data_IF_269435354862
#
_entry.id   IF_269435354862
#
_cell.length_a   1.000
_cell.length_b   1.000
_cell.length_c   1.000
_cell.angle_alpha   90.00
_cell.angle_beta   90.00
_cell.angle_gamma   90.00
#
_symmetry.space_group_name_H-M   'P 1'
#
loop_
_entity.id
_entity.type
_entity.pdbx_description
1 polymer ?
#
# COMPACT_ATOMS: atom_id res chain seq x y z
N UNK A 1 -4.46 -26.65 -24.99
CA UNK A 1 -3.24 -26.74 -24.74
C UNK A 1 -3.56 -28.31 -23.23
N UNK A 2 -3.05 -29.11 -23.56
CA UNK A 2 -3.20 -30.74 -22.50
C UNK A 2 -2.58 -30.27 -21.24
N UNK A 3 -3.60 -30.61 -20.20
CA UNK A 3 -2.92 -30.29 -19.36
C UNK A 3 -2.29 -31.93 -19.07
N UNK A 4 -0.69 -32.01 -18.84
CA UNK A 4 -0.06 -32.92 -18.04
C UNK A 4 -0.14 -32.22 -16.40
N UNK A 5 0.11 -33.75 -15.60
CA UNK A 5 0.25 -32.97 -14.04
C UNK A 5 -1.24 -33.12 -13.35
N UNK A 6 -2.33 -33.49 -13.84
CA UNK A 6 -3.43 -33.97 -12.77
C UNK A 6 -3.08 -35.21 -12.11
N UNK A 7 -2.25 -35.27 -10.68
CA UNK A 7 -1.99 -36.17 -9.73
C UNK A 7 -3.16 -36.11 -8.23
N UNK A 8 -4.40 -36.60 -8.88
CA UNK A 8 -5.29 -37.10 -7.53
C UNK A 8 -5.19 -38.22 -7.04
N UNK A 9 -4.82 -39.06 -6.39
CA UNK A 9 -5.15 -40.69 -5.50
C UNK A 9 -6.56 -40.19 -5.01
N UNK A 10 -7.32 -40.24 -5.53
CA UNK A 10 -8.72 -40.71 -5.36
C UNK A 10 -9.28 -41.57 -6.08
N UNK A 11 -9.21 -42.39 -6.30
CA UNK A 11 -9.76 -43.66 -7.28
C UNK A 11 -9.29 -44.87 -7.09
N UNK A 12 -10.17 -45.46 -6.05
CA UNK A 12 -10.28 -46.44 -5.22
C UNK A 12 -10.85 -46.40 -4.07
N UNK A 13 -12.36 -46.76 -3.75
CA UNK A 13 -13.01 -48.46 -4.03
C UNK A 13 -14.44 -48.57 -3.88
N UNK A 14 -15.13 -48.64 -4.97
CA UNK A 14 -16.51 -49.37 -4.55
C UNK A 14 -16.33 -51.11 -5.01
N UNK A 15 -16.03 -52.16 -4.16
CA UNK A 15 -16.68 -53.38 -4.41
C UNK A 15 -18.01 -53.82 -4.03
N UNK A 16 -18.58 -54.25 -5.25
CA UNK A 16 -19.98 -54.57 -5.15
C UNK A 16 -20.20 -55.97 -4.15
N UNK A 17 -21.28 -55.85 -3.34
CA UNK A 17 -22.24 -57.13 -3.44
C UNK A 17 -23.11 -56.74 -2.63
N UNK A 18 -25.00 -57.29 -3.37
CA UNK A 18 -25.98 -57.44 -3.09
C UNK A 18 -26.48 -57.64 -1.55
N UNK A 19 -27.77 -56.97 -1.33
CA UNK A 19 -29.30 -57.42 -1.96
C UNK A 19 -30.44 -56.78 -0.88
N UNK A 20 -31.53 -57.00 -1.34
CA UNK A 20 -32.82 -56.63 -0.86
C UNK A 20 -33.73 -55.42 -0.75
N UNK A 21 -34.50 -55.20 -1.01
CA UNK A 21 -35.87 -54.65 -0.53
C UNK A 21 -36.15 -53.51 0.29
N UNK A 22 -37.25 -52.37 0.16
CA UNK A 22 -38.48 -52.63 0.13
C UNK A 22 -38.77 -51.14 -0.16
N UNK A 23 -39.38 -51.10 -1.42
CA UNK A 23 -40.71 -49.68 -1.92
C UNK A 23 -40.22 -48.43 -0.48
N UNK A 24 -40.26 -47.13 -1.58
CA UNK A 24 -41.52 -46.77 -2.25
C UNK A 24 -41.15 -45.13 -2.60
N UNK A 25 -42.14 -44.29 -3.38
CA UNK A 25 -42.45 -43.12 -4.05
C UNK A 25 -41.21 -43.02 -5.43
N UNK A 26 -42.28 -42.44 -6.35
CA UNK A 26 -42.15 -42.19 -7.73
C UNK A 26 -41.13 -40.50 -7.88
N UNK A 27 -39.85 -40.37 -8.51
CA UNK A 27 -39.60 -39.45 -8.83
C UNK A 27 -39.11 -39.41 -10.35
N UNK A 28 -39.84 -38.40 -10.80
CA UNK A 28 -39.68 -38.51 -12.48
C UNK A 28 -38.04 -38.64 -12.92
N UNK A 29 -37.92 -38.91 -13.78
CA UNK A 29 -36.53 -39.85 -14.18
C UNK A 29 -34.73 -38.65 -14.40
N UNK A 30 -33.96 -38.90 -14.36
CA UNK A 30 -32.95 -37.81 -14.51
C UNK A 30 -32.97 -37.70 -15.82
N UNK A 31 -33.09 -36.64 -16.06
CA UNK A 31 -31.91 -35.93 -17.22
C UNK A 31 -30.86 -36.77 -17.60
N UNK A 32 -30.17 -36.86 -18.84
CA UNK A 32 -28.87 -37.49 -19.13
C UNK A 32 -27.90 -36.25 -18.59
N UNK A 33 -27.35 -36.46 -17.48
CA UNK A 33 -25.72 -35.65 -17.32
C UNK A 33 -24.94 -35.84 -17.95
N UNK A 34 -25.59 -34.89 -19.01
CA UNK A 34 -23.93 -34.48 -20.10
C UNK A 34 -23.65 -33.23 -20.40
N UNK A 35 -22.44 -33.08 -19.29
CA UNK A 35 -21.74 -31.83 -19.56
C UNK A 35 -21.00 -31.49 -18.09
N UNK A 36 -19.53 -32.38 -18.72
CA UNK A 36 -18.30 -31.47 -18.33
C UNK A 36 -18.18 -29.75 -18.67
N UNK A 37 -19.00 -29.15 -17.82
CA UNK A 37 -18.87 -27.96 -17.25
C UNK A 37 -17.47 -27.54 -17.73
N UNK A 38 -16.96 -27.00 -19.02
CA UNK A 38 -15.67 -26.62 -19.80
C UNK A 38 -15.97 -25.25 -18.83
N UNK A 39 -15.01 -25.10 -17.83
CA UNK A 39 -14.44 -23.81 -17.12
C UNK A 39 -14.39 -22.91 -18.50
N UNK A 40 -15.33 -21.88 -18.84
CA UNK A 40 -15.35 -20.73 -19.54
C UNK A 40 -13.53 -19.59 -19.07
N UNK A 41 -12.95 -19.94 -20.03
CA UNK A 41 -11.70 -19.50 -19.86
C UNK A 41 -12.22 -18.08 -20.58
N UNK A 42 -12.91 -17.75 -20.93
CA UNK A 42 -13.16 -15.74 -21.16
C UNK A 42 -14.04 -15.53 -20.08
N UNK A 43 -13.87 -16.28 -18.56
CA UNK A 43 -14.66 -15.20 -17.46
C UNK A 43 -13.00 -15.80 -16.71
N UNK A 44 -11.58 -16.15 -16.84
CA UNK A 44 -10.68 -16.17 -16.38
C UNK A 44 -9.84 -14.76 -16.51
N UNK A 45 -9.83 -14.06 -15.06
CA UNK A 45 -8.72 -12.97 -14.92
C UNK A 45 -8.15 -13.23 -14.28
N UNK A 46 -6.78 -12.45 -14.80
CA UNK A 46 -5.90 -12.47 -14.44
C UNK A 46 -5.53 -12.55 -12.99
N UNK A 47 -4.96 -12.73 -11.99
CA UNK A 47 -4.58 -12.39 -10.56
C UNK A 47 -3.15 -12.17 -10.63
N UNK A 48 -3.07 -10.88 -10.07
CA UNK A 48 -1.81 -10.16 -9.60
C UNK A 48 -2.33 -9.52 -8.66
N UNK A 49 -0.99 -10.17 -7.96
CA UNK A 49 -0.64 -9.48 -6.26
C UNK A 49 0.48 -8.11 -6.27
N UNK A 50 0.88 -7.42 -5.33
CA UNK A 50 1.85 -6.95 -5.40
C UNK A 50 1.97 -6.47 -3.42
N UNK A 51 3.18 -6.28 -3.02
CA UNK A 51 3.21 -6.76 -2.19
C UNK A 51 4.04 -5.33 -1.66
N UNK A 52 3.38 -4.79 -0.55
CA UNK A 52 3.56 -3.98 -0.02
C UNK A 52 5.17 -3.67 0.77
N UNK A 53 6.63 -2.77 0.79
CA UNK A 53 7.75 -2.90 1.22
C UNK A 53 7.41 -3.38 2.94
N UNK A 54 5.93 -2.96 2.84
CA UNK A 54 6.53 -3.02 4.79
C UNK A 54 5.92 -4.25 5.38
N UNK A 55 5.29 -5.07 4.60
CA UNK A 55 4.80 -6.27 4.54
C UNK A 55 6.13 -7.38 4.83
N UNK A 56 7.06 -6.96 4.17
CA UNK A 56 8.15 -7.71 3.79
C UNK A 56 8.90 -8.01 4.97
N UNK A 57 9.31 -7.10 6.05
CA UNK A 57 10.07 -7.24 7.51
C UNK A 57 9.21 -8.09 8.36
N UNK A 58 7.84 -8.01 8.15
CA UNK A 58 7.10 -9.43 8.86
C UNK A 58 7.40 -10.46 8.56
N UNK A 59 7.47 -10.95 7.36
CA UNK A 59 7.41 -12.63 6.61
C UNK A 59 9.18 -12.84 6.98
N UNK A 60 10.20 -11.82 6.66
CA UNK A 60 11.36 -12.31 7.41
C UNK A 60 11.54 -12.61 8.90
N UNK A 61 11.05 -11.67 9.43
CA UNK A 61 11.23 -11.79 10.89
C UNK A 61 10.25 -12.68 11.61
N UNK A 62 9.04 -13.39 11.27
CA UNK A 62 8.54 -14.28 11.33
C UNK A 62 9.13 -15.82 10.99
N UNK A 63 9.72 -15.66 9.45
CA UNK A 63 10.52 -17.18 9.22
C UNK A 63 11.41 -17.07 9.39
N UNK A 64 12.27 -16.40 10.37
CA UNK A 64 13.73 -16.13 10.12
C UNK A 64 14.37 -15.98 9.01
N UNK A 65 14.09 -15.42 7.82
CA UNK A 65 14.60 -15.22 6.67
C UNK A 65 14.86 -13.97 6.56
N UNK A 66 16.12 -13.83 5.24
CA UNK A 66 16.35 -12.30 4.66
C UNK A 66 15.20 -11.86 4.34
N UNK A 67 15.03 -10.36 4.25
CA UNK A 67 13.95 -9.77 3.08
C UNK A 67 13.77 -10.62 1.84
N UNK A 68 14.77 -10.90 1.09
CA UNK A 68 14.92 -11.17 0.10
C UNK A 68 14.23 -12.69 -0.38
N UNK A 69 14.74 -13.65 0.62
CA UNK A 69 13.85 -15.08 0.91
C UNK A 69 13.00 -14.91 1.48
N UNK A 70 12.51 -14.09 1.77
CA UNK A 70 11.03 -13.90 2.41
C UNK A 70 10.14 -13.46 1.40
N UNK A 71 10.67 -12.70 0.94
CA UNK A 71 9.76 -11.94 -0.69
C UNK A 71 9.51 -13.11 -1.77
N UNK A 72 10.99 -14.19 -2.03
CA UNK A 72 10.63 -15.21 -2.73
C UNK A 72 9.90 -16.70 -2.77
N UNK A 73 10.12 -16.59 -1.12
CA UNK A 73 8.74 -17.67 -0.35
C UNK A 73 7.82 -17.15 -0.60
N UNK A 74 7.22 -15.73 -0.51
CA UNK A 74 6.22 -15.41 -0.68
C UNK A 74 5.43 -15.46 -2.07
N UNK A 75 6.26 -15.04 -2.46
CA UNK A 75 6.15 -14.96 -4.23
C UNK A 75 5.70 -16.66 -4.54
N UNK A 76 6.57 -17.67 -4.41
CA UNK A 76 6.74 -19.12 -4.46
C UNK A 76 5.17 -19.31 -3.42
N UNK A 77 4.55 -19.23 -2.52
CA UNK A 77 3.39 -19.61 -2.05
C UNK A 77 2.41 -19.39 -3.02
N UNK A 78 2.09 -17.33 -2.90
CA UNK A 78 1.07 -17.13 -3.83
C UNK A 78 1.11 -18.30 -5.10
N UNK A 79 1.80 -17.76 -6.30
CA UNK A 79 2.72 -18.66 -6.70
C UNK A 79 1.23 -20.17 -7.36
N UNK A 80 2.05 -20.58 -5.93
CA UNK A 80 0.90 -21.92 -5.87
C UNK A 80 -0.10 -22.05 -5.27
N UNK A 81 -0.50 -20.67 -5.19
CA UNK A 81 -2.34 -20.29 -5.34
C UNK A 81 -2.84 -20.44 -6.30
N UNK A 82 -2.17 -20.05 -7.50
CA UNK A 82 -2.31 -19.56 -9.04
C UNK A 82 -2.21 -18.08 -9.02
N UNK A 83 -1.64 -17.43 -8.46
CA UNK A 83 -1.39 -16.48 -8.74
C UNK A 83 -0.57 -16.16 -9.93
N UNK A 84 -0.85 -15.20 -11.06
CA UNK A 84 0.05 -15.34 -12.34
C UNK A 84 1.28 -14.28 -11.75
N UNK A 85 0.79 -13.47 -11.28
CA UNK A 85 2.07 -11.99 -11.38
C UNK A 85 2.37 -11.37 -10.14
N UNK A 86 3.23 -11.48 -9.46
CA UNK A 86 4.03 -11.03 -7.65
C UNK A 86 4.56 -10.19 -7.88
N UNK A 87 4.26 -8.69 -7.70
CA UNK A 87 4.95 -7.48 -7.65
C UNK A 87 5.54 -6.63 -6.12
N UNK A 88 6.43 -5.85 -6.24
CA UNK A 88 7.27 -5.09 -5.59
C UNK A 88 6.50 -3.85 -5.46
N UNK A 89 5.47 -3.59 -4.77
CA UNK A 89 4.88 -1.78 -4.97
C UNK A 89 5.68 -0.83 -4.27
N UNK A 90 7.07 -0.90 -3.97
CA UNK A 90 7.95 -0.42 -3.99
C UNK A 90 8.01 0.56 -4.75
N UNK A 91 8.11 0.52 -6.25
CA UNK A 91 8.09 1.33 -7.45
C UNK A 91 7.20 2.49 -7.02
N UNK A 92 5.76 2.22 -6.64
CA UNK A 92 4.68 2.91 -5.92
C UNK A 92 4.48 3.59 -5.36
N UNK A 93 5.59 3.41 -3.88
CA UNK A 93 5.89 4.61 -3.22
C UNK A 93 6.77 5.49 -3.65
N UNK A 94 7.90 5.17 -4.34
CA UNK A 94 8.98 6.11 -5.38
C UNK A 94 7.88 7.12 -5.90
N UNK A 95 6.50 7.14 -6.78
CA UNK A 95 6.16 8.14 -7.52
C UNK A 95 5.16 8.82 -6.25
N UNK A 96 4.53 7.99 -5.09
CA UNK A 96 3.89 8.81 -3.93
C UNK A 96 4.45 9.67 -3.35
N UNK A 97 6.28 9.57 -2.90
CA UNK A 97 6.94 10.57 -2.85
C UNK A 97 7.51 11.69 -3.07
N UNK A 98 8.11 11.01 -4.58
CA UNK A 98 8.12 12.40 -5.34
C UNK A 98 6.83 13.06 -5.56
N UNK A 99 5.66 13.23 -6.07
CA UNK A 99 4.61 13.96 -6.22
C UNK A 99 4.45 14.69 -4.69
N UNK A 100 4.58 13.95 -3.64
CA UNK A 100 4.73 14.52 -2.60
C UNK A 100 5.72 15.37 -2.03
N UNK A 101 6.75 15.00 -2.49
CA UNK A 101 7.95 16.11 -2.33
C UNK A 101 7.53 17.57 -3.40
N UNK A 102 7.31 17.37 -4.74
CA UNK A 102 6.77 19.01 -5.46
C UNK A 102 5.80 19.21 -5.13
N UNK A 103 4.77 18.51 -4.72
CA UNK A 103 3.73 19.49 -4.04
C UNK A 103 4.03 20.35 -2.94
N UNK A 104 4.84 19.40 -1.64
CA UNK A 104 5.46 20.72 -0.92
C UNK A 104 6.57 21.99 -1.23
N UNK A 105 7.55 21.67 -1.97
CA UNK A 105 7.95 22.67 -2.33
C UNK A 105 7.40 23.87 -3.45
N UNK A 106 6.60 23.45 -4.26
CA UNK A 106 4.97 24.63 -4.75
C UNK A 106 4.57 24.86 -4.08
N UNK A 107 4.12 24.22 -3.07
CA UNK A 107 3.38 24.80 -1.56
C UNK A 107 4.51 26.12 -0.78
N UNK A 108 5.52 25.43 -0.45
CA UNK A 108 6.01 26.21 0.22
C UNK A 108 6.57 27.68 -0.67
N UNK A 109 6.90 27.63 -2.40
CA UNK A 109 7.17 29.13 -2.49
C UNK A 109 5.77 29.61 -3.19
N UNK A 110 4.46 29.07 -2.85
CA UNK A 110 3.02 29.75 -2.80
C UNK A 110 2.95 30.31 -1.58
N UNK A 111 3.02 30.01 -0.39
CA UNK A 111 2.90 30.55 1.14
C UNK A 111 3.06 31.59 1.46
N UNK A 112 1.87 32.30 1.78
CA UNK A 112 2.09 33.82 1.83
C UNK A 112 0.55 33.48 3.37
N UNK A 113 0.53 35.13 3.80
CA UNK A 113 0.08 35.35 4.80
C UNK A 113 -1.22 35.29 4.28
N UNK A 114 -1.59 35.92 3.27
CA UNK A 114 -2.53 36.22 2.48
C UNK A 114 -3.73 34.93 1.87
N UNK A 115 -2.59 33.78 1.49
CA UNK A 115 -3.11 32.85 0.67
C UNK A 115 -1.86 31.77 1.65
N UNK A 116 -2.75 31.23 2.76
CA UNK A 116 -1.63 30.23 3.28
C UNK A 116 -2.09 28.73 3.05
N UNK A 117 -1.03 28.36 2.13
CA UNK A 117 -0.36 27.08 1.75
C UNK A 117 0.02 25.93 2.09
N UNK A 118 0.68 26.05 3.31
CA UNK A 118 1.02 25.30 4.76
C UNK A 118 0.31 25.37 5.78
N UNK A 119 0.82 24.63 6.54
CA UNK A 119 1.62 23.05 6.75
C UNK A 119 0.55 22.31 5.59
N UNK A 120 1.97 21.18 5.44
CA UNK A 120 1.27 20.13 4.20
C UNK A 120 1.44 18.79 5.25
N UNK A 121 0.38 18.25 4.99
CA UNK A 121 -0.09 17.20 6.01
C UNK A 121 0.34 15.47 4.82
N UNK A 122 0.60 14.47 5.14
CA UNK A 122 0.87 13.73 4.16
C UNK A 122 -0.60 12.90 4.02
N UNK A 123 -1.10 12.44 3.22
CA UNK A 123 -1.92 11.69 2.96
C UNK A 123 -2.02 10.07 2.63
N UNK A 124 -0.64 9.59 2.90
CA UNK A 124 -0.49 7.92 2.47
C UNK A 124 -0.96 7.15 3.34
N UNK A 125 -1.66 7.42 4.72
CA UNK A 125 -2.19 6.62 5.62
C UNK A 125 -3.49 6.90 5.44
N UNK A 126 -4.59 5.88 5.15
CA UNK A 126 -5.85 5.86 5.01
C UNK A 126 -6.73 6.06 6.46
N UNK A 127 -6.17 5.54 7.44
CA UNK A 127 -6.86 5.71 8.68
C UNK A 127 -6.57 7.39 9.11
N UNK A 128 -5.60 8.02 8.19
CA UNK A 128 -5.76 9.10 8.60
C UNK A 128 -6.51 10.44 7.95
N UNK A 129 -6.72 9.94 6.69
CA UNK A 129 -7.02 10.55 5.56
C UNK A 129 -8.25 10.35 6.06
N UNK A 130 -9.26 8.94 6.16
CA UNK A 130 -10.59 9.42 6.52
C UNK A 130 -11.62 9.73 8.03
N UNK A 131 -9.98 9.87 9.02
CA UNK A 131 -10.49 10.94 9.89
C UNK A 131 -10.25 11.83 9.33
N UNK A 132 -9.47 12.66 8.68
CA UNK A 132 -9.20 13.87 8.64
C UNK A 132 -10.86 14.11 7.20
N UNK A 133 -11.33 13.69 6.47
CA UNK A 133 -12.25 13.62 5.60
C UNK A 133 -13.59 13.45 6.30
N UNK A 134 -13.42 12.74 7.54
CA UNK A 134 -15.00 12.07 7.79
C UNK A 134 -15.35 13.21 9.53
N UNK A 135 -14.25 13.53 9.67
CA UNK A 135 -14.67 13.85 11.04
C UNK A 135 -13.76 15.29 11.25
N UNK A 136 -12.70 15.56 10.85
CA UNK A 136 -12.39 16.97 10.98
C UNK A 136 -12.84 18.35 9.82
N UNK A 137 -13.05 17.61 8.82
CA UNK A 137 -13.81 18.92 7.58
C UNK A 137 -12.54 19.22 6.82
N UNK A 138 -13.18 20.79 6.47
CA UNK A 138 -12.58 21.54 5.80
C UNK A 138 -11.46 22.66 6.14
N UNK A 139 -11.90 22.46 8.15
CA UNK A 139 -10.71 23.18 8.46
C UNK A 139 -9.21 22.30 8.51
N UNK A 140 -8.94 21.22 7.80
CA UNK A 140 -7.76 20.26 7.52
C UNK A 140 -7.54 19.67 6.32
N UNK A 141 -8.76 19.01 5.65
CA UNK A 141 -8.67 18.42 4.11
C UNK A 141 -7.83 19.25 3.07
N UNK A 142 -8.01 20.94 3.03
CA UNK A 142 -6.91 21.40 2.46
C UNK A 142 -5.25 20.96 2.54
N UNK A 143 -5.27 20.87 4.25
CA UNK A 143 -3.62 20.67 4.09
C UNK A 143 -3.58 19.25 3.87
N UNK A 144 -4.40 18.30 3.44
CA UNK A 144 -3.76 16.93 2.76
C UNK A 144 -2.97 17.17 1.54
N UNK A 145 -1.94 16.40 1.33
CA UNK A 145 -0.44 16.28 0.48
C UNK A 145 -1.96 15.56 -0.99
N UNK A 146 -2.15 16.22 -2.01
CA UNK A 146 -3.06 15.51 -3.22
C UNK A 146 -2.31 14.29 -3.89
N UNK A 147 -1.07 14.22 -4.04
CA UNK A 147 -0.49 13.10 -3.95
C UNK A 147 -1.31 11.71 -3.47
N UNK A 148 -1.82 10.38 -4.41
CA UNK A 148 -2.26 9.45 -4.51
C UNK A 148 -0.92 8.54 -3.15
N UNK A 149 -1.94 7.52 -2.48
CA UNK A 149 -1.21 6.47 -2.01
C UNK A 149 -0.54 5.76 -3.33
N UNK A 150 0.19 5.03 -2.51
CA UNK A 150 1.34 3.86 -3.31
C UNK A 150 -0.04 2.80 -3.52
N UNK A 151 -0.99 2.28 -2.96
CA UNK A 151 -1.75 1.32 -3.01
C UNK A 151 -2.51 1.96 -4.37
N UNK A 152 -2.87 3.21 -4.29
CA UNK A 152 -3.91 3.72 -5.37
C UNK A 152 -3.02 3.73 -7.03
N UNK A 153 -1.41 4.46 -6.67
CA UNK A 153 -0.67 4.75 -7.79
C UNK A 153 -0.49 2.85 -8.54
N UNK A 154 -0.32 1.57 -7.43
CA UNK A 154 -0.48 0.38 -7.44
C UNK A 154 -1.27 -0.47 -8.49
N UNK A 155 -2.87 0.13 -8.29
CA UNK A 155 -3.68 -0.05 -8.72
C UNK A 155 -3.66 0.51 -10.28
N UNK A 156 -3.04 1.62 -10.58
CA UNK A 156 -3.42 2.25 -12.13
C UNK A 156 -2.17 1.71 -12.55
N UNK A 157 -1.01 1.82 -12.27
CA UNK A 157 0.36 0.94 -12.80
C UNK A 157 -0.13 -0.59 -13.03
N UNK A 158 -0.50 -1.37 -12.40
CA UNK A 158 -1.08 -2.33 -12.92
C UNK A 158 -2.49 -2.52 -13.83
N UNK A 159 -3.17 -1.78 -13.59
CA UNK A 159 -4.22 -2.17 -14.14
C UNK A 159 -4.07 -0.54 -15.22
N UNK A 160 -3.37 -0.02 -15.58
CA UNK A 160 -3.41 0.44 -16.86
C UNK A 160 -2.41 0.74 -17.87
N UNK A 161 -1.09 0.90 -16.66
CA UNK A 161 0.57 0.50 -17.80
C UNK A 161 0.58 -1.52 -17.83
N UNK A 162 0.71 -1.83 -17.01
CA UNK A 162 0.78 -3.41 -17.09
C UNK A 162 -0.02 -3.67 -18.22
N UNK A 163 -1.09 -3.87 -17.87
CA UNK A 163 -2.56 -4.07 -18.49
C UNK A 163 -2.24 -3.85 -19.72
N UNK A 164 -2.04 -2.86 -20.29
CA UNK A 164 -1.73 -2.57 -21.84
C UNK A 164 -0.74 -2.96 -22.52
N UNK A 165 0.52 -3.57 -21.38
CA UNK A 165 1.80 -4.11 -22.06
C UNK A 165 1.41 -5.33 -22.15
N UNK A 166 0.49 -6.05 -21.94
CA UNK A 166 -0.11 -7.61 -21.59
C UNK A 166 -1.23 -7.70 -22.75
N UNK A 167 -1.58 -6.63 -23.60
CA UNK A 167 -2.53 -6.69 -24.61
C UNK A 167 -3.83 -7.19 -23.75
N UNK A 168 -3.70 -6.40 -22.60
CA UNK A 168 -5.23 -7.15 -21.46
C UNK A 168 -6.30 -5.70 -21.28
N UNK A 169 -7.66 -5.56 -20.82
CA UNK A 169 -8.63 -4.50 -20.34
C UNK A 169 -8.23 -4.73 -19.44
N UNK A 170 -8.20 -3.53 -18.22
CA UNK A 170 -7.98 -3.38 -17.05
C UNK A 170 -8.96 -4.37 -15.92
N UNK A 171 -10.18 -4.94 -16.61
CA UNK A 171 -11.43 -5.89 -16.12
C UNK A 171 -10.89 -7.25 -16.42
N UNK A 172 -9.85 -7.56 -17.21
CA UNK A 172 -9.56 -9.23 -17.13
C UNK A 172 -8.54 -9.11 -16.27
N UNK A 173 -8.07 -8.58 -15.14
CA UNK A 173 -7.03 -8.56 -14.13
C UNK A 173 -8.07 -7.97 -12.68
N UNK A 174 -7.72 -9.27 -11.89
CA UNK A 174 -7.98 -8.75 -10.45
C UNK A 174 -6.78 -8.48 -9.91
N UNK A 175 -6.36 -7.55 -9.34
CA UNK A 175 -5.51 -7.20 -8.67
C UNK A 175 -5.53 -7.21 -6.93
N UNK A 176 -4.56 -7.87 -6.67
CA UNK A 176 -4.70 -8.27 -4.86
C UNK A 176 -3.23 -7.07 -3.91
N UNK A 177 -3.81 -6.42 -3.26
CA UNK A 177 -2.50 -6.07 -2.42
C UNK A 177 -2.36 -6.33 -1.16
N UNK A 178 -1.01 -7.00 -0.96
CA UNK A 178 -0.72 -7.47 0.27
C UNK A 178 0.28 -6.55 1.12
N UNK A 179 -1.21 -6.14 2.56
CA UNK A 179 -0.41 -4.13 3.13
C UNK A 179 -0.14 -5.23 4.68
N UNK A 180 -0.13 -4.03 5.37
CA UNK A 180 0.53 -4.21 6.56
C UNK A 180 -1.21 -3.96 7.60
N UNK A 181 -1.71 -3.11 6.81
CA UNK A 181 -2.72 -2.72 7.45
C UNK A 181 -4.49 -2.87 6.88
N UNK A 182 -4.93 -2.83 7.99
CA UNK A 182 -6.60 -2.93 8.01
C UNK A 182 -7.48 -2.29 6.92
N UNK A 183 -6.85 -0.82 7.09
CA UNK A 183 -7.44 0.32 6.93
C UNK A 183 -7.13 0.86 5.22
N UNK A 184 -6.23 -0.06 4.57
CA UNK A 184 -6.18 -0.30 3.08
C UNK A 184 -6.99 -1.08 2.41
N UNK A 185 -8.10 -2.12 2.80
CA UNK A 185 -9.25 -2.42 2.89
C UNK A 185 -10.07 -1.34 2.55
N UNK A 186 -10.49 -0.64 3.23
CA UNK A 186 -11.24 0.54 3.72
C UNK A 186 -10.87 1.58 1.81
N UNK A 187 -9.32 1.79 1.53
CA UNK A 187 -8.90 2.54 0.95
C UNK A 187 -9.63 1.95 -0.28
N UNK A 188 -9.33 0.58 -0.33
CA UNK A 188 -9.61 -0.16 -1.79
C UNK A 188 -11.49 0.17 -2.13
N UNK A 189 -12.02 0.27 -1.51
CA UNK A 189 -13.52 0.25 -1.21
C UNK A 189 -13.72 1.39 -1.75
N UNK A 190 -13.26 2.46 -1.17
CA UNK A 190 -13.29 3.81 -2.09
C UNK A 190 -12.83 4.15 -3.45
N UNK A 191 -12.03 3.60 -4.20
CA UNK A 191 -11.10 3.45 -5.23
C UNK A 191 -12.43 3.04 -6.06
N UNK A 192 -12.74 2.12 -5.71
CA UNK A 192 -14.85 1.86 -6.69
C UNK A 192 -15.10 2.70 -7.22
N UNK A 193 -15.42 3.96 -6.34
CA UNK A 193 -16.55 4.69 -6.80
C UNK A 193 -16.31 5.52 -7.97
N UNK A 194 -16.97 5.37 -8.81
CA UNK A 194 -16.77 6.18 -10.87
C UNK A 194 -16.67 7.36 -10.11
N UNK A 195 -16.57 8.24 -8.95
CA UNK A 195 -16.52 9.66 -8.59
C UNK A 195 -14.66 9.94 -8.61
N UNK A 196 -13.93 8.86 -8.95
CA UNK A 196 -12.58 9.78 -8.10
C UNK A 196 -11.61 9.58 -9.36
N UNK A 197 -11.89 10.43 -10.23
CA UNK A 197 -11.57 10.69 -11.81
C UNK A 197 -11.40 9.85 -13.08
N UNK A 198 -12.01 10.13 -14.08
CA UNK A 198 -12.14 9.13 -15.14
C UNK A 198 -10.70 8.56 -15.78
N UNK A 199 -10.67 6.97 -15.48
CA UNK A 199 -9.36 6.43 -16.05
C UNK A 199 -9.02 5.99 -15.12
N UNK A 200 -9.01 6.75 -13.32
CA UNK A 200 -8.56 5.70 -12.06
C UNK A 200 -8.89 4.48 -12.12
N UNK A 201 -8.16 3.75 -11.90
CA UNK A 201 -8.29 1.89 -11.74
C UNK A 201 -7.70 1.35 -10.50
N UNK A 202 -8.41 1.35 -9.34
CA UNK A 202 -7.94 1.02 -7.87
C UNK A 202 -7.51 -0.69 -8.17
N UNK A 203 -7.16 -1.01 -6.79
CA UNK A 203 -7.04 -2.50 -6.30
C UNK A 203 -8.84 -3.10 -5.95
N UNK A 204 -8.36 -4.64 -5.82
CA UNK A 204 -9.71 -5.16 -6.47
C UNK A 204 -10.02 -5.60 -4.97
N UNK A 205 -8.61 -6.12 -4.23
CA UNK A 205 -8.53 -6.33 -3.12
C UNK A 205 -7.47 -6.31 -1.84
N UNK A 206 -7.32 -6.21 -0.70
CA UNK A 206 -6.46 -6.28 -0.25
C UNK A 206 -6.78 -7.18 0.94
N UNK A 207 -5.60 -8.26 1.17
CA UNK A 207 -5.04 -9.04 2.11
C UNK A 207 -3.96 -8.44 3.05
N UNK A 208 -4.15 -8.69 4.16
CA UNK A 208 -2.69 -7.95 5.24
C UNK A 208 -1.93 -9.24 5.02
N UNK A 209 -0.80 -9.13 5.50
CA UNK A 209 0.39 -9.77 5.91
C UNK A 209 0.26 -10.95 6.92
N UNK A 210 -0.84 -10.59 8.38
CA UNK A 210 -1.14 -11.26 8.94
C UNK A 210 -1.95 -12.71 8.29
N UNK A 211 -2.96 -12.02 7.82
CA UNK A 211 -3.98 -13.18 6.52
C UNK A 211 -3.25 -13.84 5.90
N UNK A 212 -2.18 -13.94 4.85
CA UNK A 212 -1.80 -14.60 4.32
C UNK A 212 -0.77 -15.09 4.93
N UNK A 213 0.00 -14.94 5.89
CA UNK A 213 0.53 -15.75 6.87
C UNK A 213 -0.01 -16.89 7.52
N UNK A 214 -1.21 -16.21 8.02
CA UNK A 214 -2.66 -17.51 8.64
C UNK A 214 -2.49 -18.57 7.55
N UNK A 215 -2.73 -18.01 6.01
CA UNK A 215 -3.07 -18.88 4.81
C UNK A 215 -1.92 -20.32 4.51
N UNK A 216 -0.76 -19.39 5.02
CA UNK A 216 0.89 -20.15 4.89
C UNK A 216 0.64 -21.19 5.89
N UNK A 217 0.68 -21.08 7.18
CA UNK A 217 0.59 -21.88 8.00
C UNK A 217 -0.59 -22.93 7.72
N UNK A 218 -1.55 -22.82 7.12
CA UNK A 218 -3.09 -23.38 7.25
C UNK A 218 -2.62 -24.67 5.94
N UNK A 219 -1.95 -24.09 5.15
CA UNK A 219 -1.42 -24.50 3.62
C UNK A 219 -0.80 -26.21 3.86
N UNK A 220 -1.25 -27.16 3.24
CA UNK A 220 -0.35 -28.21 2.66
C UNK A 220 0.28 -27.75 1.39
N UNK A 221 0.26 -26.89 1.08
CA UNK A 221 1.22 -26.76 -0.52
C UNK A 221 2.96 -26.42 -0.30
N UNK A 222 3.25 -27.61 -1.17
CA UNK A 222 4.68 -27.46 -1.42
C UNK A 222 5.11 -26.21 -2.15
N UNK A 223 5.67 -25.42 -1.39
CA UNK A 223 6.00 -23.76 -1.42
C UNK A 223 7.40 -24.34 -2.34
N UNK A 224 8.07 -24.02 -3.33
CA UNK A 224 9.16 -23.51 -3.99
C UNK A 224 9.11 -22.06 -4.12
N UNK A 225 10.15 -21.52 -3.74
CA UNK A 225 10.79 -19.97 -3.76
C UNK A 225 10.59 -19.60 -4.96
N UNK A 226 10.34 -18.51 -5.62
CA UNK A 226 9.77 -17.76 -6.23
C UNK A 226 10.34 -16.12 -6.74
N UNK A 227 11.23 -15.84 -7.65
CA UNK A 227 11.23 -14.39 -7.61
C UNK A 227 10.46 -13.51 -8.00
N UNK A 228 10.34 -12.26 -7.51
CA UNK A 228 9.32 -11.30 -7.91
C UNK A 228 8.88 -10.95 -9.32
N UNK A 229 7.93 -11.07 -10.30
CA UNK A 229 7.44 -10.79 -10.96
C UNK A 229 7.70 -9.06 -11.46
N UNK A 230 8.21 -8.36 -12.38
CA UNK A 230 9.14 -7.36 -12.64
C UNK A 230 8.23 -6.75 -13.58
N UNK A 231 7.57 -5.24 -13.85
CA UNK A 231 7.05 -4.61 -15.03
C UNK A 231 8.08 -3.91 -15.88
N UNK A 232 9.69 -4.47 -15.77
CA UNK A 232 10.15 -3.44 -16.52
C UNK A 232 10.99 -5.19 -17.58
N UNK A 233 10.54 -5.87 -17.76
CA UNK A 233 10.99 -7.03 -18.76
C UNK A 233 11.99 -7.58 -17.85
N UNK A 234 12.91 -8.04 -18.13
CA UNK A 234 14.01 -9.16 -17.43
C UNK A 234 14.69 -8.62 -16.65
N UNK A 235 14.30 -7.50 -15.96
CA UNK A 235 15.50 -6.49 -15.33
C UNK A 235 14.60 -7.06 -14.26
N UNK A 236 15.49 -7.51 -13.08
CA UNK A 236 15.42 -8.01 -11.40
C UNK A 236 15.85 -6.70 -10.60
N UNK A 237 14.76 -5.82 -10.16
CA UNK A 237 15.94 -4.91 -8.67
C UNK A 237 15.49 -6.04 -7.53
N UNK A 238 16.45 -5.94 -6.30
CA UNK A 238 16.67 -6.14 -5.34
C UNK A 238 15.54 -5.66 -4.48
N UNK A 239 14.82 -6.33 -3.63
CA UNK A 239 13.71 -5.30 -2.88
C UNK A 239 14.98 -4.60 -1.83
N UNK A 240 14.54 -3.34 -1.76
CA UNK A 240 15.00 -2.17 -0.95
C UNK A 240 14.13 -1.20 -0.31
N UNK A 241 14.30 -0.97 0.84
CA UNK A 241 13.52 0.25 1.60
C UNK A 241 14.30 1.74 1.21
N UNK A 242 13.00 2.58 1.39
CA UNK A 242 13.32 3.57 1.50
C UNK A 242 14.15 4.30 3.06
N UNK A 243 15.03 5.70 2.04
CA UNK A 243 16.05 6.22 3.15
C UNK A 243 14.89 6.71 4.54
N UNK A 244 15.93 6.64 5.54
CA UNK A 244 14.74 7.39 6.46
C UNK A 244 14.59 6.24 7.82
N UNK A 245 14.25 6.85 9.35
CA UNK A 245 14.43 5.99 9.86
C UNK A 245 13.27 5.45 10.62
N UNK A 246 12.06 5.93 9.91
CA UNK A 246 10.17 5.43 9.68
C UNK A 246 10.13 4.81 8.46
N UNK A 247 9.75 4.31 8.79
CA UNK A 247 8.68 2.80 7.60
C UNK A 247 8.64 3.55 6.32
N UNK A 248 8.49 4.49 6.16
CA UNK A 248 7.91 4.52 4.80
C UNK A 248 8.84 5.99 4.16
N UNK A 249 10.05 6.44 4.89
CA UNK A 249 10.74 7.22 4.70
C UNK A 249 10.57 8.83 4.09
N UNK A 250 9.47 8.80 3.78
CA UNK A 250 8.55 10.21 2.92
C UNK A 250 9.52 11.46 3.75
N UNK A 251 9.35 11.60 4.86
CA UNK A 251 9.73 12.91 5.79
C UNK A 251 10.93 13.20 4.96
N UNK A 252 11.96 12.02 5.74
CA UNK A 252 13.23 12.20 5.28
C UNK A 252 13.39 12.93 3.87
N UNK A 253 13.12 11.68 2.81
CA UNK A 253 13.02 12.11 1.60
C UNK A 253 12.74 13.25 1.16
N UNK A 254 11.23 13.90 1.70
CA UNK A 254 11.22 15.43 1.26
C UNK A 254 11.90 16.51 2.17
N UNK A 255 12.23 16.33 3.07
CA UNK A 255 13.00 17.27 3.32
C UNK A 255 14.63 17.50 3.26
N UNK A 256 15.35 16.61 2.79
CA UNK A 256 16.44 16.33 2.12
C UNK A 256 16.11 17.20 0.90
N UNK A 257 14.90 16.85 -0.27
CA UNK A 257 15.03 17.02 -0.76
C UNK A 257 15.01 19.15 -1.17
N UNK A 258 13.79 19.37 -0.47
CA UNK A 258 12.99 20.65 -0.14
C UNK A 258 14.35 21.29 0.50
N UNK A 259 15.28 20.78 1.69
CA UNK A 259 16.18 21.53 1.78
C UNK A 259 17.53 22.29 0.62
N UNK A 260 17.25 20.84 -0.38
CA UNK A 260 18.63 21.16 -1.20
C UNK A 260 17.86 22.29 -2.18
N UNK A 261 16.85 21.82 -2.72
CA UNK A 261 15.74 22.97 -4.01
C UNK A 261 15.54 24.19 -3.54
N UNK A 262 15.43 24.26 -1.97
CA UNK A 262 14.48 25.82 -1.57
C UNK A 262 15.77 26.64 -0.91
N UNK A 263 17.10 26.02 -0.43
CA UNK A 263 17.56 26.80 -0.01
C UNK A 263 19.30 26.05 0.07
N UNK A 264 19.77 25.07 -1.33
CA UNK A 264 21.17 24.88 -1.76
C UNK A 264 21.57 24.31 -0.61
N UNK A 265 21.05 23.76 0.27
CA UNK A 265 21.73 23.05 1.49
C UNK A 265 21.78 21.02 1.24
N UNK A 266 23.27 20.64 1.36
CA UNK A 266 22.73 19.05 1.69
C UNK A 266 22.50 18.75 2.87
N UNK A 267 21.69 17.89 3.07
CA UNK A 267 21.67 17.27 4.52
C UNK A 267 22.20 15.38 4.31
N UNK A 268 22.97 15.57 4.71
CA UNK A 268 23.45 14.20 4.90
C UNK A 268 22.42 13.13 6.14
N UNK A 269 22.61 13.56 6.94
CA UNK A 269 21.77 13.05 8.64
C UNK A 269 21.19 14.08 8.83
N UNK A 270 19.90 13.47 9.28
CA UNK A 270 18.52 14.18 9.96
C UNK A 270 18.62 13.48 11.35
N UNK A 271 18.93 14.70 12.35
CA UNK A 271 18.60 14.63 13.79
C UNK A 271 17.03 15.04 14.15
N UNK A 272 16.59 13.60 14.63
CA UNK A 272 15.16 13.42 15.31
C UNK A 272 15.11 13.86 16.57
N UNK A 273 14.71 15.40 16.65
CA UNK A 273 14.02 15.65 18.17
C UNK A 273 13.07 15.05 18.58
N UNK A 274 12.95 14.10 19.92
CA UNK A 274 11.72 13.44 20.51
C UNK A 274 10.68 14.57 20.91
N UNK A 275 9.58 15.00 20.66
CA UNK A 275 9.01 16.07 21.72
C UNK A 275 8.31 15.47 22.83
N UNK A 276 6.91 15.11 22.74
CA UNK A 276 6.14 14.54 24.06
C UNK A 276 6.79 12.75 24.03
N UNK A 277 6.99 12.02 23.08
CA UNK A 277 7.07 10.76 23.65
C UNK A 277 7.81 10.36 21.75
N UNK A 278 8.19 8.90 21.49
CA UNK A 278 9.22 8.63 20.30
C UNK A 278 8.14 8.67 18.84
N UNK A 279 6.70 8.86 18.94
CA UNK A 279 5.98 8.58 17.92
C UNK A 279 5.44 10.63 17.70
N UNK A 280 6.50 10.95 18.28
CA UNK A 280 6.49 12.66 18.02
C UNK A 280 7.60 13.26 17.89
N UNK A 281 8.18 13.22 16.74
CA UNK A 281 9.13 13.77 16.54
C UNK A 281 9.58 15.13 15.52
N UNK A 282 10.54 15.99 15.71
CA UNK A 282 10.82 17.18 14.98
C UNK A 282 12.10 17.02 14.40
N UNK A 283 12.06 17.98 13.22
CA UNK A 283 13.18 18.01 12.36
C UNK A 283 13.75 19.18 11.77
N UNK A 284 14.09 20.12 12.11
CA UNK A 284 14.83 21.48 11.73
C UNK A 284 15.75 21.48 11.03
N UNK A 285 16.01 22.42 10.00
CA UNK A 285 17.12 23.14 8.90
C UNK A 285 17.47 24.70 9.58
N UNK A 286 18.13 24.64 10.17
CA UNK A 286 18.49 26.23 10.73
C UNK A 286 19.70 26.51 10.05
N UNK A 287 19.62 27.89 9.71
CA UNK A 287 20.72 28.95 8.85
C UNK A 287 20.94 30.68 9.20
N UNK A 288 21.98 30.49 9.97
CA UNK A 288 22.44 31.98 10.67
C UNK A 288 21.26 32.19 11.76
N UNK A 289 20.58 31.36 12.33
CA UNK A 289 19.93 31.69 13.53
C UNK A 289 18.32 31.89 12.91
N UNK A 290 17.94 31.11 11.80
CA UNK A 290 16.76 31.35 11.22
C UNK A 290 16.27 29.62 11.14
N UNK A 291 15.07 29.53 11.55
CA UNK A 291 14.53 28.09 11.13
C UNK A 291 13.78 28.62 9.27
N UNK A 292 14.16 27.56 8.55
CA UNK A 292 14.63 27.27 7.46
C UNK A 292 13.18 26.41 6.88
N UNK A 293 13.59 25.23 7.55
CA UNK A 293 12.05 24.53 7.85
C UNK A 293 12.38 23.51 9.11
N UNK A 294 10.98 23.12 9.29
CA UNK A 294 10.50 22.92 10.36
C UNK A 294 9.31 21.62 10.09
N UNK A 295 9.68 20.67 10.31
CA UNK A 295 8.95 19.14 10.24
C UNK A 295 9.06 18.36 10.98
N UNK A 296 7.76 17.76 10.94
CA UNK A 296 7.14 16.83 12.32
C UNK A 296 6.95 15.40 11.59
N UNK A 297 6.81 14.24 12.79
CA UNK A 297 6.55 12.80 12.18
C UNK A 297 5.43 13.01 13.63
N UNK A 298 4.40 12.25 13.33
CA UNK A 298 3.28 12.39 14.06
C UNK A 298 2.36 11.18 13.86
N UNK A 299 2.82 10.52 14.98
CA UNK A 299 2.24 8.60 14.65
C UNK A 299 1.10 8.20 16.31
N UNK A 300 0.32 7.73 15.42
CA UNK A 300 -0.80 7.41 16.99
C UNK A 300 -1.78 8.77 16.65
N UNK A 301 -3.16 8.17 16.64
CA UNK A 301 -4.03 9.14 17.11
C UNK A 301 -4.44 10.33 17.95
N UNK A 302 -3.73 9.98 19.72
CA UNK A 302 -3.07 10.81 20.25
C UNK A 302 -2.33 12.13 19.96
N UNK A 303 -1.26 11.99 19.20
CA UNK A 303 -0.06 12.48 18.47
C UNK A 303 -1.21 13.35 17.48
N UNK A 304 -1.77 12.89 16.97
CA UNK A 304 -2.64 13.40 15.36
C UNK A 304 -3.67 14.58 15.83
N UNK A 305 -4.18 14.00 17.55
CA UNK A 305 -5.25 15.15 17.24
C UNK A 305 -4.75 16.54 18.19
N UNK A 306 -3.39 16.14 19.05
CA UNK A 306 -2.53 17.32 19.29
C UNK A 306 -2.10 17.91 18.37
N UNK A 307 -1.68 17.71 16.97
CA UNK A 307 -1.41 18.51 15.47
C UNK A 307 -2.36 19.07 15.18
N UNK A 308 -3.93 18.66 14.84
CA UNK A 308 -4.84 19.15 15.01
C UNK A 308 -5.33 20.11 15.71
N UNK A 309 -4.97 19.86 17.31
CA UNK A 309 -5.69 21.01 17.93
C UNK A 309 -4.59 22.06 17.98
N UNK A 310 -3.73 21.90 17.59
CA UNK A 310 -2.49 23.41 17.12
C UNK A 310 -3.12 23.93 15.92
N UNK A 311 -3.36 23.46 14.96
CA UNK A 311 -3.64 23.83 13.51
C UNK A 311 -4.96 24.57 13.30
N UNK A 312 -5.81 24.34 14.18
CA UNK A 312 -7.10 24.46 14.76
C UNK A 312 -6.84 26.04 15.17
N UNK A 313 -6.05 26.32 16.41
CA UNK A 313 -6.04 27.34 16.90
C UNK A 313 -4.80 28.03 15.70
N UNK A 314 -4.13 28.07 15.10
CA UNK A 314 -3.41 28.95 14.10
C UNK A 314 -2.38 29.07 14.72
N UNK A 315 -2.09 28.38 15.54
CA UNK A 315 -0.68 28.20 15.90
C UNK A 315 0.27 27.21 15.51
N UNK A 316 0.65 26.86 14.66
CA UNK A 316 1.14 25.57 13.82
C UNK A 316 2.67 26.43 13.47
N UNK A 317 4.00 25.35 14.04
CA UNK A 317 4.94 25.86 13.57
C UNK A 317 5.59 25.04 13.01
N UNK A 318 4.69 23.91 12.23
CA UNK A 318 5.73 23.07 11.04
C UNK A 318 4.74 23.61 9.79
N UNK A 319 5.39 23.60 8.76
CA UNK A 319 5.59 23.53 7.20
C UNK A 319 5.35 21.84 6.67
N UNK A 320 5.62 20.98 7.43
CA UNK A 320 5.51 19.80 6.79
C UNK A 320 5.23 18.64 7.92
N UNK A 321 3.86 18.07 8.01
CA UNK A 321 3.80 16.76 8.69
C UNK A 321 3.67 15.44 8.36
N UNK A 322 4.13 14.90 8.79
CA UNK A 322 3.71 13.38 8.60
C UNK A 322 3.28 12.63 9.45
N UNK A 323 1.75 12.19 8.64
CA UNK A 323 1.15 11.67 9.93
C UNK A 323 0.90 10.25 9.42
N UNK A 324 1.09 9.59 10.80
CA UNK A 324 0.26 7.79 10.63
C UNK A 324 -0.41 7.51 11.72
N UNK A 325 -1.58 6.74 11.20
CA UNK A 325 -2.64 6.53 12.36
C UNK A 325 -2.20 5.55 13.18
N UNK A 326 -0.82 4.76 12.95
CA UNK A 326 -0.86 3.83 14.04
C UNK A 326 0.56 4.15 14.93
N UNK A 327 0.78 4.05 15.62
CA UNK A 327 2.13 4.76 16.94
C UNK A 327 3.15 3.70 16.43
N UNK A 328 4.03 4.09 15.90
CA UNK A 328 5.40 3.34 15.74
C UNK A 328 5.15 2.94 14.19
N UNK A 329 4.22 4.09 13.19
CA UNK A 329 4.64 3.57 11.82
C UNK A 329 3.52 2.59 11.10
N UNK A 330 4.08 2.23 9.85
CA UNK A 330 3.20 1.60 9.31
C UNK A 330 3.90 -0.04 9.29
N UNK A 331 5.03 -0.23 9.55
CA UNK A 331 5.23 -1.45 10.67
C UNK A 331 4.88 -1.98 11.97
N UNK A 332 3.82 -1.47 12.27
CA UNK A 332 3.29 -1.50 13.09
C UNK A 332 1.16 -1.24 13.10
N UNK A 333 1.62 -1.19 11.79
CA UNK A 333 0.59 -1.83 10.88
C UNK A 333 -0.90 -2.94 11.68
N UNK A 334 -2.19 -2.89 12.08
CA UNK A 334 -2.90 -4.02 13.00
C UNK A 334 -3.04 -5.09 11.89
N UNK A 335 -2.99 -4.91 10.50
CA UNK A 335 -2.86 -6.25 9.83
C UNK A 335 -1.68 -7.30 9.82
N UNK A 336 -0.60 -6.74 10.71
CA UNK A 336 0.24 -7.87 11.24
C UNK A 336 1.13 -7.73 12.14
N UNK A 337 2.04 -8.68 12.87
CA UNK A 337 2.70 -8.78 13.91
C UNK A 337 1.16 -8.61 15.33
N UNK A 338 0.44 -9.70 14.87
CA UNK A 338 -0.74 -9.42 16.56
C UNK A 338 -0.52 -10.93 16.79
N UNK A 339 -1.11 -10.72 18.10
CA UNK A 339 -1.18 -12.61 19.04
C UNK A 339 -2.42 -13.05 18.99
N UNK A 340 -2.93 -13.96 19.00
CA UNK A 340 -4.17 -14.41 18.89
C UNK A 340 -5.14 -13.53 19.77
N UNK A 341 -4.64 -13.07 20.83
CA UNK A 341 -5.76 -12.07 21.69
C UNK A 341 -5.63 -10.83 20.85
N UNK A 342 -5.20 -10.79 19.75
CA UNK A 342 -5.47 -9.16 18.88
C UNK A 342 -4.43 -8.24 18.90
N UNK A 343 -3.72 -8.38 20.41
CA UNK A 343 -2.82 -7.53 20.59
C UNK A 343 -1.07 -7.00 19.95
N UNK A 344 -0.83 -6.66 19.81
CA UNK A 344 0.53 -6.20 19.30
C UNK A 344 1.74 -7.14 20.05
N UNK A 345 2.39 -7.94 18.90
CA UNK A 345 3.71 -9.12 19.32
C UNK A 345 4.83 -8.04 19.25
N UNK A 346 5.03 -7.79 20.64
CA UNK A 346 6.43 -6.57 20.75
C UNK A 346 7.77 -7.62 20.55
N UNK A 347 7.81 -8.83 20.95
CA UNK A 347 8.94 -9.48 20.19
C UNK A 347 9.14 -9.46 19.00
N UNK A 348 7.99 -9.95 17.95
CA UNK A 348 8.37 -9.64 16.46
C UNK A 348 8.22 -8.50 15.87
N UNK A 349 7.44 -7.53 16.42
CA UNK A 349 7.82 -5.99 16.12
C UNK A 349 9.21 -5.67 15.98
N UNK A 350 9.58 -5.83 17.23
CA UNK A 350 11.64 -5.44 17.43
C UNK A 350 12.32 -6.06 16.67
N UNK A 351 11.99 -7.85 16.27
CA UNK A 351 12.63 -8.09 15.02
C UNK A 351 12.58 -7.81 13.71
N UNK A 352 11.32 -6.92 13.38
CA UNK A 352 10.76 -6.49 12.05
C UNK A 352 11.77 -5.10 11.93
N UNK A 353 11.81 -4.53 13.29
CA UNK A 353 12.61 -3.44 12.97
C UNK A 353 13.88 -3.38 13.15
N UNK A 354 14.60 -4.32 13.27
CA UNK A 354 16.11 -4.83 12.88
C UNK A 354 16.34 -5.29 11.42
N UNK A 355 15.21 -6.13 11.31
CA UNK A 355 15.10 -6.83 10.13
C UNK A 355 15.02 -4.94 8.52
N UNK A 356 14.13 -4.31 8.81
CA UNK A 356 13.83 -3.06 7.96
C UNK A 356 14.91 -2.24 8.22
N UNK A 357 16.20 -1.87 9.43
CA UNK A 357 17.09 -1.32 9.66
C UNK A 357 17.97 -1.79 8.93
N UNK A 358 18.50 -2.91 8.93
CA UNK A 358 19.22 -3.16 8.43
C UNK A 358 19.75 -3.53 6.61
N UNK A 359 18.08 -3.35 6.20
CA UNK A 359 17.80 -3.27 5.00
C UNK A 359 18.53 -2.07 3.90
N UNK A 360 19.40 -2.41 2.46
CA UNK A 360 19.80 -1.43 2.10
C UNK A 360 18.34 -0.72 1.75
N UNK A 361 19.13 0.98 1.74
CA UNK A 361 18.29 2.08 1.51
C UNK A 361 18.19 2.29 0.25
N UNK A 362 17.09 2.89 -0.46
CA UNK A 362 17.70 3.79 -1.93
C UNK A 362 16.50 5.41 -1.26
N UNK A 363 16.90 5.82 -2.41
CA UNK A 363 16.38 7.50 -2.64
C UNK A 363 15.65 7.18 -4.45
N UNK A 364 14.62 7.27 -4.12
CA UNK A 364 13.16 7.64 -5.01
C UNK A 364 14.14 8.01 -6.59
N UNK A 365 14.43 8.93 -6.67
CA UNK A 365 14.84 10.10 -7.47
C UNK A 365 16.30 8.97 -8.59
N UNK A 366 16.80 7.71 -7.70
CA UNK A 366 17.54 7.21 -8.42
C UNK A 366 17.37 6.07 -9.15
N UNK A 367 16.01 5.98 -8.98
CA UNK A 367 15.29 4.69 -9.60
C UNK A 367 15.04 4.98 -11.16
N UNK A 368 16.02 4.34 -12.15
CA UNK A 368 15.72 5.02 -13.38
C UNK A 368 14.46 4.02 -13.82
N UNK A 369 13.98 2.88 -13.50
CA UNK A 369 12.32 2.45 -13.94
C UNK A 369 10.97 3.82 -13.17
N UNK A 370 11.90 4.36 -12.27
CA UNK A 370 10.57 5.68 -11.94
C UNK A 370 10.10 6.43 -13.24
N UNK A 371 11.54 7.11 -13.91
CA UNK A 371 11.79 7.93 -14.80
C UNK A 371 11.36 7.29 -15.78
N UNK A 372 11.32 6.06 -16.35
CA UNK A 372 10.99 5.39 -17.51
C UNK A 372 9.19 5.40 -17.46
N UNK A 373 8.71 5.20 -16.43
CA UNK A 373 7.37 5.27 -16.14
C UNK A 373 6.73 6.44 -16.35
N UNK A 374 7.48 8.00 -16.08
CA UNK A 374 7.06 9.10 -16.50
C UNK A 374 6.85 9.30 -17.42
N UNK A 375 7.88 9.08 -18.77
CA UNK A 375 7.68 9.17 -20.19
C UNK A 375 6.83 8.42 -20.38
N UNK A 376 7.06 7.04 -20.64
CA UNK A 376 6.12 5.46 -21.37
C UNK A 376 4.93 5.71 -20.83
N UNK A 377 4.21 6.00 -19.50
CA UNK A 377 2.74 5.65 -18.65
C UNK A 377 2.52 6.50 -18.45
N UNK A 378 3.03 8.18 -18.25
CA UNK A 378 2.32 9.39 -18.02
C UNK A 378 2.61 10.55 -18.55
N UNK A 379 3.37 10.47 -19.65
CA UNK A 379 3.63 11.48 -21.00
C UNK A 379 4.62 12.32 -20.39
N UNK A 380 5.28 12.13 -19.53
CA UNK A 380 6.20 13.13 -18.82
C UNK A 380 5.54 13.52 -17.44
N UNK A 381 6.60 13.95 -16.40
CA UNK A 381 6.10 13.96 -15.09
C UNK A 381 5.22 15.45 -14.85
N UNK A 382 5.71 16.65 -15.68
CA UNK A 382 4.58 17.67 -15.51
C UNK A 382 3.20 17.35 -16.10
N UNK A 383 2.80 16.39 -17.03
CA UNK A 383 1.65 16.26 -18.16
C UNK A 383 0.35 15.95 -17.17
N UNK A 384 -0.68 16.40 -18.04
CA UNK A 384 -1.93 16.45 -17.11
C UNK A 384 -2.48 15.12 -16.91
N UNK A 385 -1.86 14.20 -17.53
CA UNK A 385 -1.95 12.48 -17.16
C UNK A 385 -1.23 11.83 -15.94
N UNK A 386 0.19 12.41 -15.52
CA UNK A 386 0.65 12.17 -14.18
C UNK A 386 -0.40 12.95 -13.27
N UNK A 387 -0.86 14.21 -13.64
CA UNK A 387 -1.74 14.74 -12.30
C UNK A 387 -2.80 13.77 -12.51
N UNK A 388 -3.55 13.89 -13.33
CA UNK A 388 -4.46 12.50 -13.34
C UNK A 388 -4.50 11.20 -12.57
N UNK A 389 -3.39 10.71 -12.88
CA UNK A 389 -3.09 9.76 -12.42
C UNK A 389 -2.34 9.44 -11.06
N UNK A 390 -1.80 10.22 -10.97
CA UNK A 390 -1.07 10.44 -9.30
C UNK A 390 -1.61 11.40 -8.43
N UNK A 391 -2.62 12.09 -8.45
CA UNK A 391 -3.13 13.10 -7.56
C UNK A 391 -4.50 13.08 -7.25
N UNK A 392 -5.24 13.02 -6.26
CA UNK A 392 -6.22 13.14 -6.00
C UNK A 392 -6.71 14.43 -4.99
N UNK A 393 -8.36 14.73 -5.21
CA UNK A 393 -8.61 15.92 -4.24
C UNK A 393 -9.62 15.02 -3.13
N UNK A 394 -9.35 15.84 -2.03
CA UNK A 394 -9.78 15.50 -0.62
C UNK A 394 -10.91 16.55 -0.22
N UNK A 395 -12.11 15.49 -0.34
CA UNK A 395 -13.76 16.38 0.57
C UNK A 395 -13.57 16.02 1.35
N UNK A 396 -13.79 17.52 1.84
CA UNK A 396 -14.53 17.60 3.36
C UNK A 396 -16.09 16.95 3.06
N UNK A 397 -16.54 17.03 4.39
CA UNK A 397 -18.02 15.95 4.41
C UNK A 397 -18.97 17.54 3.46
N UNK A 398 -19.18 17.33 2.28
CA UNK A 398 -20.45 17.83 1.47
C UNK A 398 -21.53 17.96 2.48
N UNK A 399 -22.59 18.73 3.18
CA UNK A 399 -23.68 18.96 3.64
C UNK A 399 -23.72 16.96 3.90
N UNK A 400 -24.55 16.76 5.27
CA UNK A 400 -24.45 15.57 5.98
C UNK A 400 -25.75 14.52 4.77
N UNK A 401 -25.14 13.61 4.25
CA UNK A 401 -25.66 12.98 4.08
C UNK A 401 -26.19 11.55 4.72
N UNK A 402 -26.98 11.50 4.49
CA UNK A 402 -28.15 10.59 5.83
C UNK A 402 -27.44 9.76 6.22
N UNK A 403 -27.43 10.12 7.73
CA UNK A 403 -27.45 8.77 8.88
C UNK A 403 -27.21 7.41 8.24
N UNK A 404 -25.60 7.55 8.00
CA UNK A 404 -25.15 6.11 8.76
C UNK A 404 -23.69 6.02 9.40
N UNK A 405 -24.19 6.82 10.32
CA UNK A 405 -23.50 6.85 12.00
C UNK A 405 -23.07 5.60 11.93
N UNK A 406 -21.70 4.82 12.11
CA UNK A 406 -21.48 3.54 12.76
C UNK A 406 -21.00 4.31 13.69
N UNK A 407 -21.76 3.93 15.07
CA UNK A 407 -21.41 4.10 16.65
C UNK A 407 -20.51 3.22 16.38
N UNK A 408 -19.09 3.45 17.52
CA UNK A 408 -18.11 3.16 18.02
C UNK A 408 -18.63 2.22 19.47
#
# INVERSE_FOLDING_TARGET
MKCEHCTRKECSKKTKTDDQENASVEVPSPAPESGEEKCDASEHRVLAVSVCPQSLPYFAAKFSLSVTDASRRLCGFLKSLGVHYVFDATIAADFSILESQKEFVRRFHQHSEEEPALPMLTSACPGWVRYAERVLGHPVTPHLCTARSPQQIMGSLVKDYFARRQDLSADRIFHVIVAPCYDRKLEALQEDVPTASPGFRGTDCVLTSGEIAQMMEQSDLSVRDAALDTLFGDVREEVRRHDGASSDGCLAHIFRHAAKELFDEDVGELTYRALRNRDFQEVTLEKSGKVLLRFAAAYGFRNIQNVVLKLKRGRFPYHFVEVLACAGGCLNGRGQAQTEDGRADRALLQRMRGVHAAGPGRTPETSAHVQDLYREWLDGADAPRARGTLHTAHQGPGRPADGRDIKW
#
